data_IF_960794322057
#
_entry.id   IF_960794322057
#
_cell.length_a   1.000
_cell.length_b   1.000
_cell.length_c   1.000
_cell.angle_alpha   90.00
_cell.angle_beta   90.00
_cell.angle_gamma   90.00
#
_symmetry.space_group_name_H-M   'P 1'
#
loop_
_entity.id
_entity.type
_entity.pdbx_description
1 polymer ?
#
# COMPACT_ATOMS: atom_id res chain seq x y z
N UNK A 1 -19.43 0.44 -7.67
CA UNK A 1 -19.50 1.63 -8.64
C UNK A 1 -20.87 1.44 -9.12
N UNK A 2 -21.87 0.68 -9.51
CA UNK A 2 -22.95 0.63 -9.79
C UNK A 2 -23.67 2.00 -9.36
N UNK A 3 -24.82 2.62 -10.10
CA UNK A 3 -25.45 3.74 -9.97
C UNK A 3 -24.63 5.40 -10.02
N UNK A 4 -23.86 4.82 -10.50
CA UNK A 4 -22.58 6.14 -9.86
C UNK A 4 -22.06 6.40 -11.39
N UNK A 5 -22.51 6.00 -12.62
CA UNK A 5 -21.55 6.07 -14.30
C UNK A 5 -21.99 7.03 -14.71
N UNK A 6 -23.18 8.40 -13.89
CA UNK A 6 -23.55 9.62 -14.88
C UNK A 6 -22.86 10.49 -13.74
N UNK A 7 -22.47 10.25 -12.53
CA UNK A 7 -21.84 11.56 -11.56
C UNK A 7 -20.28 11.57 -12.05
N UNK A 8 -20.27 12.92 -11.95
CA UNK A 8 -18.69 13.83 -12.05
C UNK A 8 -17.62 13.03 -11.13
N UNK A 9 -16.66 13.44 -11.74
CA UNK A 9 -15.48 13.13 -10.56
C UNK A 9 -15.69 13.44 -9.44
N UNK A 10 -15.95 14.61 -9.32
CA UNK A 10 -15.71 16.00 -8.17
C UNK A 10 -17.27 15.79 -7.41
N UNK A 11 -17.84 14.83 -7.44
CA UNK A 11 -19.14 14.27 -7.01
C UNK A 11 -18.79 12.58 -5.97
N UNK A 12 -17.48 12.40 -6.49
CA UNK A 12 -17.16 10.77 -5.73
C UNK A 12 -16.94 11.17 -4.48
N UNK A 13 -17.10 9.95 -3.62
CA UNK A 13 -16.15 9.59 -2.35
C UNK A 13 -14.32 9.74 -3.09
N UNK A 14 -13.78 9.99 -1.96
CA UNK A 14 -12.31 8.88 -2.03
C UNK A 14 -12.25 7.98 -2.45
N UNK A 15 -12.98 7.21 -1.48
CA UNK A 15 -12.87 5.80 -1.81
C UNK A 15 -13.37 4.98 -3.15
N UNK A 16 -14.57 6.10 -3.78
CA UNK A 16 -15.30 5.79 -5.32
C UNK A 16 -14.46 6.50 -6.28
N UNK A 17 -13.71 7.34 -6.18
CA UNK A 17 -12.64 8.06 -7.09
C UNK A 17 -12.11 6.78 -7.10
N UNK A 18 -11.25 6.72 -6.08
CA UNK A 18 -9.82 5.26 -6.08
C UNK A 18 -10.36 4.10 -6.96
N UNK A 19 -11.67 3.62 -6.77
CA UNK A 19 -12.06 2.99 -7.34
C UNK A 19 -12.60 2.94 -8.95
N UNK A 20 -12.45 4.12 -9.02
CA UNK A 20 -13.16 4.65 -10.61
C UNK A 20 -11.34 4.82 -11.20
N UNK A 21 -10.77 5.05 -10.27
CA UNK A 21 -9.29 5.64 -10.98
C UNK A 21 -8.28 4.10 -11.14
N UNK A 22 -8.88 2.88 -10.27
CA UNK A 22 -8.76 1.87 -10.53
C UNK A 22 -8.72 1.05 -11.52
N UNK A 23 -10.56 1.56 -11.94
CA UNK A 23 -11.02 0.46 -12.98
C UNK A 23 -10.45 0.94 -13.91
N UNK A 24 -9.78 2.36 -14.33
CA UNK A 24 -9.64 3.39 -15.24
C UNK A 24 -8.70 2.64 -15.65
N UNK A 25 -7.47 2.18 -14.76
CA UNK A 25 -6.29 1.91 -15.44
C UNK A 25 -6.24 -0.13 -15.57
N UNK A 26 -7.47 -0.46 -15.51
CA UNK A 26 -7.70 -1.91 -15.85
C UNK A 26 -8.26 -1.55 -17.00
N UNK A 27 -8.94 -1.01 -17.61
CA UNK A 27 -9.64 -0.95 -18.85
C UNK A 27 -8.37 -1.56 -20.25
N UNK A 28 -7.67 -0.77 -20.22
CA UNK A 28 -6.72 -1.50 -21.46
C UNK A 28 -6.10 -2.84 -20.71
N UNK A 29 -6.49 -3.51 -20.00
CA UNK A 29 -5.64 -5.31 -19.51
C UNK A 29 -4.41 -5.01 -19.75
N UNK A 30 -3.65 -4.20 -18.64
CA UNK A 30 -2.54 -4.50 -18.35
C UNK A 30 -1.75 -5.05 -17.90
N UNK A 31 -0.75 -5.53 -17.88
CA UNK A 31 0.01 -6.67 -17.62
C UNK A 31 0.80 -6.00 -15.95
N UNK A 32 1.20 -4.77 -15.93
CA UNK A 32 1.68 -4.23 -14.97
C UNK A 32 0.82 -2.99 -14.22
N UNK A 33 0.49 -3.11 -13.10
CA UNK A 33 -0.07 -2.03 -12.60
C UNK A 33 0.80 -1.06 -11.77
N UNK A 34 0.78 0.32 -11.80
CA UNK A 34 1.55 1.15 -10.77
C UNK A 34 0.12 1.91 -9.99
N UNK A 35 0.69 1.81 -9.04
CA UNK A 35 -0.31 2.56 -7.90
C UNK A 35 0.47 3.54 -6.57
N UNK A 36 0.58 4.91 -6.72
CA UNK A 36 1.25 5.51 -6.22
C UNK A 36 0.09 5.75 -4.69
N UNK A 37 0.61 5.79 -3.54
CA UNK A 37 -0.28 6.40 -2.39
C UNK A 37 -1.70 5.98 -2.50
N UNK A 38 -2.24 4.52 -3.02
CA UNK A 38 -3.56 4.48 -3.40
C UNK A 38 -4.51 4.79 -2.07
N UNK A 39 -4.24 4.48 -0.78
CA UNK A 39 -4.70 4.76 0.58
C UNK A 39 -4.92 6.05 0.80
N UNK A 40 -4.08 6.96 0.20
CA UNK A 40 -4.15 8.62 0.96
C UNK A 40 -5.49 8.78 1.49
N UNK A 41 -6.76 9.18 0.52
CA UNK A 41 -7.64 9.40 0.78
C UNK A 41 -9.01 8.78 1.03
N UNK A 42 -8.68 7.46 1.78
CA UNK A 42 -9.53 6.60 1.95
C UNK A 42 -9.53 6.21 3.48
N UNK A 43 -10.86 5.90 4.15
CA UNK A 43 -10.55 5.10 5.62
C UNK A 43 -10.18 3.74 5.91
N UNK A 44 -10.21 3.55 6.94
CA UNK A 44 -9.57 1.86 7.13
C UNK A 44 -10.61 1.19 6.79
N UNK A 45 -11.40 1.14 6.98
CA UNK A 45 -12.52 -0.20 5.87
C UNK A 45 -12.45 -0.13 4.62
N UNK A 46 -12.36 0.92 3.84
CA UNK A 46 -11.79 1.03 2.80
C UNK A 46 -10.84 0.61 2.51
N UNK A 47 -9.71 0.95 3.12
CA UNK A 47 -8.28 -0.14 3.05
C UNK A 47 -8.59 -1.07 2.61
N UNK A 48 -9.11 -1.79 3.84
CA UNK A 48 -8.73 -2.91 3.57
C UNK A 48 -9.58 -3.87 2.26
N UNK A 49 -10.91 -3.00 2.28
CA UNK A 49 -11.67 -3.79 1.12
C UNK A 49 -10.41 -3.13 -0.49
N UNK A 50 -9.66 -2.27 -0.75
CA UNK A 50 -8.91 -1.97 -1.50
C UNK A 50 -7.94 -2.71 -1.47
N UNK A 51 -7.54 -3.43 -0.68
CA UNK A 51 -6.22 -4.44 -0.70
C UNK A 51 -6.81 -5.55 -1.07
N UNK A 52 -7.89 -6.19 -0.22
CA UNK A 52 -8.36 -7.37 -1.39
C UNK A 52 -8.28 -7.62 -2.39
N UNK A 53 -9.18 -6.21 -3.34
CA UNK A 53 -8.99 -6.28 -4.55
C UNK A 53 -8.05 -6.22 -5.10
N UNK A 54 -7.06 -5.78 -4.93
CA UNK A 54 -5.69 -5.45 -5.51
C UNK A 54 -4.78 -6.64 -5.50
N UNK A 55 -5.55 -7.97 -4.02
CA UNK A 55 -4.63 -9.60 -3.91
C UNK A 55 -4.90 -9.80 -5.12
N UNK A 56 -6.57 -9.76 -5.44
CA UNK A 56 -7.68 -10.43 -6.48
C UNK A 56 -6.85 -10.11 -8.03
N UNK A 57 -6.35 -8.92 -8.08
CA UNK A 57 -6.11 -8.71 -9.41
C UNK A 57 -4.47 -9.32 -9.45
N UNK A 58 -3.96 -8.89 -8.25
CA UNK A 58 -2.56 -9.56 -8.48
C UNK A 58 -2.18 -11.15 -8.26
N UNK A 59 -3.30 -11.52 -8.51
CA UNK A 59 -3.51 -13.28 -9.35
C UNK A 59 -2.90 -13.11 -11.07
N UNK A 60 -3.11 -12.67 -11.50
CA UNK A 60 -3.20 -12.19 -12.83
C UNK A 60 -1.57 -11.58 -13.45
N UNK A 61 -1.76 -10.16 -12.82
CA UNK A 61 -0.98 -9.05 -13.14
C UNK A 61 -0.27 -8.92 -11.72
N UNK A 62 1.15 -8.01 -12.76
CA UNK A 62 1.75 -7.25 -11.19
C UNK A 62 1.19 -6.16 -11.07
N UNK A 63 1.70 -6.06 -9.45
CA UNK A 63 1.38 -4.71 -8.86
C UNK A 63 2.86 -3.88 -8.31
N UNK A 64 2.85 -2.92 -8.60
CA UNK A 64 3.69 -1.83 -8.16
C UNK A 64 3.08 -0.67 -7.38
N UNK A 65 3.47 -0.52 -5.83
CA UNK A 65 2.81 0.15 -4.48
C UNK A 65 4.13 0.87 -4.33
N UNK A 66 3.42 2.64 -4.80
CA UNK A 66 4.24 3.44 -4.29
C UNK A 66 3.71 3.43 -2.92
N UNK A 67 4.65 4.13 -1.67
CA UNK A 67 3.99 4.20 -0.46
C UNK A 67 5.00 4.90 0.38
N UNK A 68 4.80 5.67 1.54
CA UNK A 68 5.77 5.94 2.64
C UNK A 68 5.65 5.48 4.10
N UNK A 69 4.16 4.56 3.89
CA UNK A 69 3.34 4.14 4.96
C UNK A 69 3.90 2.70 4.95
N UNK A 70 4.87 2.42 5.81
CA UNK A 70 5.98 0.54 5.94
C UNK A 70 4.36 -0.21 6.89
N UNK A 71 3.84 0.05 7.52
CA UNK A 71 3.06 -0.48 8.52
C UNK A 71 2.00 -1.22 7.44
N UNK A 72 1.40 -0.88 6.56
CA UNK A 72 0.49 -0.88 5.53
C UNK A 72 1.12 -2.04 4.65
N UNK A 73 2.02 -1.18 4.20
CA UNK A 73 3.48 -1.79 3.27
C UNK A 73 3.30 -3.36 3.16
N UNK A 74 3.87 -3.93 4.34
CA UNK A 74 4.77 -4.73 4.72
C UNK A 74 3.15 -6.02 4.94
N UNK A 75 2.65 -5.85 5.55
CA UNK A 75 1.62 -6.66 5.36
C UNK A 75 0.65 -7.06 3.63
N UNK A 76 0.98 -6.03 2.61
CA UNK A 76 0.16 -6.31 2.19
C UNK A 76 1.15 -6.85 0.62
N UNK A 77 2.10 -6.26 0.24
CA UNK A 77 3.06 -7.03 -0.36
C UNK A 77 4.22 -8.06 0.03
N UNK A 78 4.56 -8.63 -1.42
CA UNK A 78 5.27 -9.70 -1.55
C UNK A 78 6.74 -9.26 -1.03
N UNK A 79 7.33 -8.45 -1.87
CA UNK A 79 8.64 -8.08 -1.64
C UNK A 79 8.58 -6.41 -1.68
N UNK A 80 9.56 -5.68 -0.96
CA UNK A 80 10.10 -4.12 -0.76
C UNK A 80 11.06 -3.70 -1.89
N UNK A 81 11.19 -2.95 -1.91
CA UNK A 81 12.21 -2.14 -2.57
C UNK A 81 12.61 -0.41 -2.09
N UNK A 82 13.39 -0.18 -1.28
CA UNK A 82 13.80 0.96 -0.49
C UNK A 82 14.58 1.64 -1.62
N UNK A 83 13.89 3.30 -1.64
CA UNK A 83 14.32 4.50 -2.16
C UNK A 83 14.72 5.38 -1.66
N UNK A 84 16.10 5.62 -1.44
CA UNK A 84 16.25 6.81 -0.64
C UNK A 84 17.83 7.28 -1.37
N UNK A 85 17.79 8.10 -1.88
CA UNK A 85 19.25 8.18 -2.96
C UNK A 85 19.54 6.61 -3.69
N UNK A 86 19.77 5.57 -2.75
CA UNK A 86 19.99 4.34 -3.56
C UNK A 86 18.59 3.40 -4.19
N UNK A 87 19.00 2.56 -4.48
CA UNK A 87 18.05 1.63 -4.34
C UNK A 87 18.31 0.21 -3.76
N UNK A 88 17.43 -0.33 -2.67
CA UNK A 88 17.94 -1.66 -1.73
C UNK A 88 16.52 -2.20 -1.94
N UNK A 89 17.14 -3.23 -2.56
CA UNK A 89 15.93 -4.73 -3.01
C UNK A 89 16.03 -5.40 -1.55
N UNK A 90 14.49 -5.85 -1.26
CA UNK A 90 14.51 -6.96 -0.16
C UNK A 90 13.27 -8.19 -0.72
N UNK A 91 13.59 -9.20 -1.13
CA UNK A 91 12.76 -10.61 -1.88
C UNK A 91 11.54 -11.04 -1.14
N UNK A 92 11.62 -10.46 0.17
CA UNK A 92 10.15 -11.18 0.86
C UNK A 92 10.14 -9.49 2.02
N UNK A 93 8.95 -10.14 2.90
CA UNK A 93 8.91 -9.36 4.20
C UNK A 93 9.39 -9.78 5.25
N UNK A 94 9.94 -10.88 5.47
CA UNK A 94 10.38 -11.22 6.53
C UNK A 94 11.95 -9.96 6.88
N UNK A 95 11.68 -8.71 6.99
CA UNK A 95 12.75 -7.93 7.29
C UNK A 95 13.18 -7.64 8.33
N UNK A 96 14.60 -7.75 8.75
CA UNK A 96 15.56 -7.37 9.84
C UNK A 96 15.10 -6.12 10.04
N UNK A 97 14.91 -6.04 11.51
CA UNK A 97 15.05 -4.37 12.35
C UNK A 97 15.84 -3.73 11.96
N UNK A 98 17.13 -4.27 11.85
CA UNK A 98 18.21 -3.13 11.49
C UNK A 98 18.50 -2.54 10.36
N UNK A 99 17.47 -3.49 9.14
CA UNK A 99 17.68 -3.05 7.65
C UNK A 99 16.69 -2.25 7.60
N UNK A 100 15.54 -2.02 8.52
CA UNK A 100 14.55 -1.24 8.82
C UNK A 100 14.76 0.29 9.57
N UNK A 101 15.53 -0.42 10.23
CA UNK A 101 16.43 1.40 11.06
C UNK A 101 17.29 2.19 10.25
N UNK A 102 17.89 1.54 9.66
CA UNK A 102 18.84 2.02 8.68
C UNK A 102 18.56 2.41 7.76
N UNK A 103 17.34 2.20 7.05
CA UNK A 103 16.68 2.58 5.92
C UNK A 103 15.88 3.67 6.16
N UNK A 104 14.90 3.53 7.04
CA UNK A 104 13.61 4.58 7.48
C UNK A 104 14.45 5.66 8.25
N UNK A 105 15.28 5.07 8.96
CA UNK A 105 15.67 5.89 10.46
C UNK A 105 14.78 6.08 11.79
N UNK A 106 13.76 5.31 11.74
CA UNK A 106 12.81 5.69 12.79
C UNK A 106 13.42 3.93 13.19
N UNK A 107 13.53 3.85 14.71
CA UNK A 107 13.05 2.29 15.77
C UNK A 107 11.71 1.83 15.12
N UNK A 108 11.73 0.62 15.23
CA UNK A 108 10.39 -0.55 15.15
C UNK A 108 9.96 -1.30 15.85
N UNK A 109 9.04 -0.93 16.39
CA UNK A 109 8.62 -1.53 17.76
C UNK A 109 7.74 -2.76 16.98
N UNK A 110 8.32 -4.11 16.87
CA UNK A 110 7.48 -5.01 16.64
C UNK A 110 6.32 -5.69 17.72
N UNK A 111 4.92 -5.32 17.53
CA UNK A 111 4.46 -6.06 18.58
C UNK A 111 3.66 -7.14 17.85
N UNK A 112 3.58 -8.04 18.43
CA UNK A 112 3.24 -9.44 17.74
C UNK A 112 1.94 -9.81 18.29
N UNK A 113 0.90 -9.60 18.16
CA UNK A 113 -0.75 -10.31 18.57
C UNK A 113 -1.41 -11.37 17.49
N UNK A 114 -0.94 -12.70 17.82
CA UNK A 114 -1.53 -13.91 17.39
C UNK A 114 -0.25 -14.05 16.33
N UNK A 115 -0.50 -14.92 15.62
CA UNK A 115 0.36 -15.79 14.33
C UNK A 115 1.06 -14.53 13.45
N UNK A 116 0.47 -13.34 13.50
CA UNK A 116 1.15 -11.74 12.38
C UNK A 116 1.58 -10.87 13.43
N UNK A 117 3.21 -10.74 13.31
CA UNK A 117 3.44 -9.97 13.73
C UNK A 117 2.94 -8.26 13.21
N UNK A 118 2.12 -7.79 14.02
CA UNK A 118 1.94 -6.42 13.60
C UNK A 118 2.93 -5.38 13.99
N UNK A 119 3.83 -4.71 13.22
CA UNK A 119 4.63 -3.14 13.44
C UNK A 119 4.13 -2.00 13.70
N UNK A 120 4.08 -1.43 14.57
CA UNK A 120 4.28 0.35 14.78
C UNK A 120 5.50 0.85 14.82
N UNK A 121 5.54 1.71 14.02
CA UNK A 121 6.60 2.49 14.21
C UNK A 121 6.49 3.98 14.97
N UNK A 122 7.15 4.12 16.03
CA UNK A 122 7.23 5.52 17.01
C UNK A 122 8.20 5.94 16.11
N UNK A 123 7.91 7.33 15.81
CA UNK A 123 8.98 8.58 15.45
C UNK A 123 8.85 9.03 16.82
N UNK A 124 9.62 9.30 17.47
CA UNK A 124 10.20 10.41 18.78
C UNK A 124 10.25 11.65 17.32
N UNK A 125 9.53 12.85 17.62
CA UNK A 125 9.85 14.57 17.54
C UNK A 125 10.45 14.67 18.90
N UNK A 126 11.89 14.67 18.52
CA UNK A 126 12.56 15.36 19.69
C UNK A 126 12.34 17.10 19.00
N UNK A 127 12.08 17.65 20.06
CA UNK A 127 11.73 19.23 19.66
C UNK A 127 13.46 19.52 20.13
#
# INVERSE_FOLDING_TARGET
LEGLEKRACGELSGGQLQRALLGRALVSDPQVIILDEPNTYIDKRFEAKLYSLLEEINKERAIILVSHDIGTVLQNVKSIACVNGTLDYHPDTEIPAEWLEEHFGCPIELLGHGDLPHRVLKCHHHD
#
